data_IF_484468023081
#
_entry.id   IF_484468023081
#
_cell.length_a   1.000
_cell.length_b   1.000
_cell.length_c   1.000
_cell.angle_alpha   90.00
_cell.angle_beta   90.00
_cell.angle_gamma   90.00
#
_symmetry.space_group_name_H-M   'P 1'
#
loop_
_entity.id
_entity.type
_entity.pdbx_description
1 polymer ?
#
# COMPACT_ATOMS: atom_id res chain seq x y z
N UNK A 1 6.89 -11.66 -31.36
CA UNK A 1 6.52 -10.40 -31.51
C UNK A 1 5.14 -10.18 -30.79
N UNK A 2 4.06 -10.38 -30.40
CA UNK A 2 3.02 -10.62 -29.81
C UNK A 2 3.44 -10.32 -28.36
N UNK A 3 3.87 -11.45 -28.23
CA UNK A 3 4.60 -12.12 -26.90
C UNK A 3 5.79 -11.16 -26.03
N UNK A 4 6.31 -10.83 -26.90
CA UNK A 4 7.92 -10.20 -26.31
C UNK A 4 6.76 -8.80 -25.92
N UNK A 5 5.81 -8.40 -26.38
CA UNK A 5 5.23 -7.16 -26.02
C UNK A 5 4.33 -6.89 -25.18
N UNK A 6 4.04 -8.15 -24.40
CA UNK A 6 3.55 -8.16 -23.59
C UNK A 6 4.52 -8.80 -22.70
N UNK A 7 5.21 -9.93 -22.93
CA UNK A 7 5.77 -9.81 -21.54
C UNK A 7 7.16 -8.57 -20.89
N UNK A 8 7.35 -7.51 -21.76
CA UNK A 8 7.89 -6.17 -21.38
C UNK A 8 6.80 -5.15 -20.56
N UNK A 9 5.42 -5.55 -21.41
CA UNK A 9 4.60 -4.38 -20.20
C UNK A 9 4.33 -5.29 -18.98
N UNK A 10 4.49 -6.60 -18.33
CA UNK A 10 4.34 -7.28 -17.93
C UNK A 10 5.38 -6.88 -16.86
N UNK A 11 7.02 -7.35 -17.44
CA UNK A 11 8.15 -6.45 -16.60
C UNK A 11 7.68 -5.14 -15.90
N UNK A 12 7.47 -4.27 -16.75
CA UNK A 12 7.40 -2.56 -16.40
C UNK A 12 5.86 -2.57 -15.46
N UNK A 13 4.79 -3.56 -15.81
CA UNK A 13 4.16 -3.38 -14.40
C UNK A 13 4.54 -3.84 -13.24
N UNK A 14 5.02 -5.18 -12.99
CA UNK A 14 6.19 -5.40 -12.10
C UNK A 14 6.89 -4.46 -11.17
N UNK A 15 7.64 -3.74 -11.94
CA UNK A 15 8.41 -2.66 -11.80
C UNK A 15 7.55 -1.83 -10.86
N UNK A 16 6.60 -1.10 -11.92
CA UNK A 16 5.75 -0.25 -10.97
C UNK A 16 4.63 -0.89 -9.48
N UNK A 17 4.63 -2.11 -10.12
CA UNK A 17 4.02 -2.84 -8.43
C UNK A 17 5.08 -2.44 -7.38
N UNK A 18 6.42 -2.71 -7.51
CA UNK A 18 7.34 -2.78 -6.79
C UNK A 18 7.58 -1.07 -5.70
N UNK A 19 7.48 -0.43 -7.00
CA UNK A 19 7.84 1.33 -6.56
C UNK A 19 6.62 1.48 -5.80
N UNK A 20 5.39 0.90 -5.59
CA UNK A 20 4.32 0.98 -5.29
C UNK A 20 4.31 0.71 -3.42
N UNK A 21 4.54 -0.76 -3.88
CA UNK A 21 4.97 -1.83 -2.40
C UNK A 21 5.92 -0.67 -1.74
N UNK A 22 6.97 -0.17 -2.01
CA UNK A 22 8.09 0.65 -1.17
C UNK A 22 7.54 2.12 -0.80
N UNK A 23 6.66 2.54 -1.84
CA UNK A 23 5.70 4.10 -1.42
C UNK A 23 5.00 3.84 -0.11
N UNK A 24 3.96 2.34 -0.14
CA UNK A 24 2.95 1.71 0.67
C UNK A 24 3.94 1.88 2.21
N UNK A 25 5.34 1.20 2.04
CA UNK A 25 5.66 1.02 3.52
C UNK A 25 6.44 2.48 3.75
N UNK A 26 6.54 3.15 3.15
CA UNK A 26 7.45 4.52 3.55
C UNK A 26 6.36 5.30 4.23
N UNK A 27 4.88 5.36 3.27
CA UNK A 27 3.98 5.90 4.28
C UNK A 27 3.14 5.52 5.45
N UNK A 28 3.54 4.15 5.99
CA UNK A 28 2.96 3.39 6.84
C UNK A 28 3.99 3.66 7.94
N UNK A 29 5.37 4.10 7.51
CA UNK A 29 6.26 4.13 8.81
C UNK A 29 6.31 5.81 9.11
N UNK A 30 5.78 6.69 8.17
CA UNK A 30 5.16 8.11 8.65
C UNK A 30 3.82 8.42 9.08
N UNK A 31 3.37 7.56 8.69
CA UNK A 31 1.51 7.43 9.94
C UNK A 31 2.24 6.99 11.09
N UNK A 32 2.87 5.32 11.80
CA UNK A 32 3.37 5.26 12.65
C UNK A 32 3.81 6.47 13.57
N UNK A 33 5.29 6.99 12.89
CA UNK A 33 5.53 7.82 13.38
C UNK A 33 4.68 9.18 13.83
N UNK A 34 3.93 9.76 12.78
CA UNK A 34 2.56 10.23 13.60
C UNK A 34 1.82 10.48 14.41
N UNK A 35 1.45 9.10 14.84
CA UNK A 35 0.59 8.94 15.12
C UNK A 35 1.50 8.35 16.79
N UNK A 36 2.91 8.14 16.93
CA UNK A 36 3.76 8.00 18.32
C UNK A 36 3.58 9.04 18.62
N UNK A 37 3.60 10.28 17.54
CA UNK A 37 3.75 11.57 18.19
C UNK A 37 2.58 11.82 18.79
N UNK A 38 1.12 11.45 18.24
CA UNK A 38 0.17 11.89 18.98
C UNK A 38 0.15 11.51 20.41
N UNK A 39 -0.12 9.76 20.26
CA UNK A 39 0.23 9.33 21.54
C UNK A 39 0.79 9.84 22.63
N UNK A 40 2.44 10.14 22.09
CA UNK A 40 3.09 10.89 23.37
C UNK A 40 2.13 12.33 23.85
N UNK A 41 1.96 13.46 23.10
CA UNK A 41 1.47 14.47 23.61
C UNK A 41 -0.20 14.22 24.16
N UNK A 42 -1.31 13.31 24.04
CA UNK A 42 -1.97 12.35 24.73
C UNK A 42 -1.71 12.29 26.03
N UNK A 43 -0.10 11.03 26.22
CA UNK A 43 0.38 11.03 27.59
C UNK A 43 0.30 12.10 28.66
N UNK A 44 0.68 12.72 27.91
CA UNK A 44 2.09 14.14 28.36
C UNK A 44 0.35 14.78 28.86
N UNK A 45 -0.47 15.24 28.21
CA UNK A 45 -2.09 16.06 28.59
C UNK A 45 -2.43 14.82 29.97
N UNK A 46 -2.65 13.63 29.50
CA UNK A 46 -2.81 12.92 30.96
C UNK A 46 -1.95 13.20 32.16
N UNK A 47 -1.01 12.90 32.26
CA UNK A 47 0.03 13.03 33.13
C UNK A 47 -0.53 14.32 33.97
N UNK A 48 -0.60 15.67 32.99
CA UNK A 48 -0.22 16.99 33.37
C UNK A 48 -1.75 17.02 34.28
N UNK A 49 -2.77 16.71 34.05
CA UNK A 49 -4.03 16.41 34.34
C UNK A 49 -4.39 15.61 35.88
N UNK A 50 -3.78 14.62 35.81
CA UNK A 50 -2.79 13.91 36.88
C UNK A 50 -2.35 14.90 37.69
N UNK A 51 -1.42 15.25 37.98
CA UNK A 51 -0.89 16.20 38.56
C UNK A 51 -1.28 17.08 39.00
N UNK A 52 -2.57 18.03 38.35
CA UNK A 52 -3.35 19.09 38.78
C UNK A 52 -4.07 18.29 39.33
N UNK A 53 -4.71 17.35 39.28
CA UNK A 53 -5.70 16.69 40.37
C UNK A 53 -5.63 16.53 41.66
N UNK A 54 -3.38 15.90 41.64
CA UNK A 54 -3.06 15.65 43.07
C UNK A 54 -2.90 17.05 43.67
N UNK A 55 -2.21 18.04 42.78
CA UNK A 55 -1.96 19.29 43.57
C UNK A 55 -3.52 19.74 44.48
N UNK A 56 -4.66 19.76 43.27
CA UNK A 56 -5.68 20.16 43.97
C UNK A 56 -6.59 19.97 45.31
N UNK A 57 -6.17 18.72 45.37
CA UNK A 57 -5.99 17.77 46.84
C UNK A 57 -5.37 18.03 47.78
N UNK A 58 -3.99 18.91 48.10
CA UNK A 58 -2.89 19.23 48.40
C UNK A 58 -3.40 20.86 49.19
N UNK A 59 -2.32 21.33 49.83
CA UNK A 59 -2.24 22.62 49.94
C UNK A 59 -2.72 23.54 48.99
N UNK A 60 -3.04 24.96 49.19
CA UNK A 60 -4.34 26.00 48.30
C UNK A 60 -3.24 26.14 47.12
N UNK A 61 -3.57 25.29 46.04
CA UNK A 61 -2.84 25.86 44.63
C UNK A 61 -3.15 27.08 44.26
N UNK A 62 -2.12 28.32 43.91
CA UNK A 62 -2.51 29.74 44.22
C UNK A 62 -3.00 29.83 42.46
N UNK A 63 -3.55 31.39 42.49
CA UNK A 63 -4.14 31.61 41.20
C UNK A 63 -3.08 31.97 40.21
N UNK A 64 -1.95 32.01 39.99
CA UNK A 64 -0.89 31.64 39.08
C UNK A 64 -0.40 31.07 38.45
N UNK A 65 -0.64 29.93 39.55
CA UNK A 65 -0.36 28.30 39.35
C UNK A 65 -1.69 27.27 38.43
N UNK A 66 -2.68 28.10 39.02
CA UNK A 66 -3.81 27.44 38.38
C UNK A 66 -4.04 28.16 36.42
N UNK A 67 -3.66 29.59 36.68
CA UNK A 67 -3.47 29.89 35.37
C UNK A 67 -2.74 29.21 33.98
N UNK A 68 -1.40 28.99 35.05
CA UNK A 68 -0.43 28.48 33.88
C UNK A 68 -1.25 26.96 33.71
N UNK A 69 -1.35 26.40 34.87
CA UNK A 69 -1.98 24.83 33.97
C UNK A 69 -3.37 24.76 32.93
N UNK A 70 -4.24 26.00 33.25
CA UNK A 70 -5.21 25.97 32.33
C UNK A 70 -4.74 26.46 30.79
N UNK A 71 -3.47 27.31 30.56
CA UNK A 71 -3.04 28.25 29.96
C UNK A 71 -2.21 27.04 28.89
N UNK A 72 -1.89 25.71 29.91
CA UNK A 72 -0.89 24.74 28.93
C UNK A 72 -2.22 23.57 28.87
N UNK A 73 -2.93 23.51 29.17
CA UNK A 73 -3.70 22.78 29.13
C UNK A 73 -4.94 22.99 27.51
N UNK A 74 -4.70 24.32 27.60
CA UNK A 74 -5.70 24.68 26.22
C UNK A 74 -4.14 24.76 25.09
N UNK A 75 -3.35 24.69 25.26
CA UNK A 75 -2.05 24.77 24.11
C UNK A 75 -1.60 23.49 24.01
N UNK A 76 -2.01 22.09 24.75
CA UNK A 76 -1.66 20.84 24.61
C UNK A 76 -3.32 20.32 23.77
N UNK A 77 -4.14 20.48 24.23
CA UNK A 77 -5.44 20.54 23.36
C UNK A 77 -5.14 20.70 22.30
N UNK A 78 -4.99 21.78 21.60
CA UNK A 78 -4.70 22.27 20.19
C UNK A 78 -3.83 21.40 20.02
N UNK A 79 -2.85 21.17 20.09
CA UNK A 79 -1.84 20.73 19.72
C UNK A 79 -1.91 18.97 19.12
N UNK A 80 -2.81 18.13 20.38
CA UNK A 80 -3.61 17.32 20.12
C UNK A 80 -4.33 17.15 18.72
N UNK A 81 -5.60 18.08 19.21
CA UNK A 81 -6.06 18.41 17.65
C UNK A 81 -5.27 18.68 16.45
N UNK A 82 -4.48 19.57 16.11
CA UNK A 82 -3.47 19.64 14.92
C UNK A 82 -2.64 18.46 14.86
N UNK A 83 -2.34 17.85 15.13
CA UNK A 83 -1.70 16.38 15.10
C UNK A 83 -2.66 14.95 15.04
N UNK A 84 -4.04 15.05 15.05
CA UNK A 84 -5.06 14.00 14.70
C UNK A 84 -5.39 14.50 13.07
N UNK A 85 -5.45 15.55 12.85
CA UNK A 85 -5.89 16.29 11.44
C UNK A 85 -4.42 16.01 10.61
N UNK A 86 -3.04 15.55 11.09
CA UNK A 86 -1.98 15.14 10.57
C UNK A 86 -1.94 13.94 10.20
N UNK A 87 -2.24 12.64 11.47
CA UNK A 87 -2.32 11.85 11.45
C UNK A 87 -4.11 11.29 10.75
N UNK A 88 -5.14 12.08 10.28
CA UNK A 88 -6.02 11.68 8.98
C UNK A 88 -5.35 12.02 7.62
N UNK A 89 -5.08 12.95 7.34
CA UNK A 89 -3.97 12.95 6.50
C UNK A 89 -3.06 11.76 5.64
N UNK A 90 -2.33 11.43 7.23
CA UNK A 90 -1.63 9.90 6.58
C UNK A 90 -2.37 8.84 6.77
N UNK A 91 -3.33 8.98 7.51
CA UNK A 91 -4.05 7.37 7.05
C UNK A 91 -4.78 7.57 5.60
N UNK A 92 -5.59 9.09 4.98
CA UNK A 92 -5.93 8.98 3.99
C UNK A 92 -4.47 8.87 2.56
N UNK A 93 -3.07 9.33 3.00
CA UNK A 93 -2.05 8.60 2.26
C UNK A 93 -1.76 7.25 2.04
N UNK A 94 -2.04 6.72 3.18
CA UNK A 94 -1.49 5.31 3.09
C UNK A 94 -3.00 4.43 2.53
N UNK A 95 -4.28 4.68 2.38
CA UNK A 95 -5.20 4.15 1.79
C UNK A 95 -5.00 4.22 0.41
N UNK A 96 -5.21 5.46 0.34
CA UNK A 96 -5.03 5.91 -1.71
C UNK A 96 -3.63 5.41 -2.03
N UNK A 97 -2.22 4.68 -1.47
CA UNK A 97 -1.14 3.96 -1.53
C UNK A 97 -1.39 2.54 -1.84
N UNK A 98 -2.12 2.29 -1.19
CA UNK A 98 -2.95 0.76 -1.30
C UNK A 98 -3.99 0.55 -1.79
N UNK A 99 -4.73 1.48 -2.30
CA UNK A 99 -5.54 1.44 -3.81
C UNK A 99 -4.91 1.22 -4.86
N UNK A 100 -3.98 2.19 -5.59
CA UNK A 100 -3.12 2.28 -5.99
C UNK A 100 -2.17 0.81 -6.33
N UNK A 101 -1.75 0.40 -5.28
CA UNK A 101 -0.89 -1.12 -5.36
C UNK A 101 -2.01 -2.30 -6.02
N UNK A 102 -3.43 -2.04 -5.23
CA UNK A 102 -4.21 -2.77 -5.61
C UNK A 102 -4.98 -3.23 -7.08
N UNK A 103 -4.59 -1.64 -7.78
CA UNK A 103 -4.53 -1.61 -9.11
C UNK A 103 -3.60 -2.09 -9.76
N UNK A 104 -2.35 -1.79 -9.09
CA UNK A 104 -1.07 -2.28 -10.33
C UNK A 104 -0.78 -3.94 -9.96
N UNK A 105 -1.64 -4.55 -8.75
CA UNK A 105 -1.72 -5.97 -8.76
C UNK A 105 -2.28 -6.55 -9.80
N UNK A 106 -3.67 -5.97 -9.72
CA UNK A 106 -4.63 -6.49 -10.87
C UNK A 106 -4.27 -6.37 -12.36
N UNK A 107 -3.85 -5.16 -12.61
CA UNK A 107 -3.50 -4.61 -13.91
C UNK A 107 -1.99 -5.77 -14.34
N UNK A 108 -1.55 -6.21 -13.69
CA UNK A 108 -0.26 -6.85 -13.85
C UNK A 108 -0.85 -8.60 -14.02
N UNK A 109 -1.80 -8.85 -13.29
CA UNK A 109 -2.17 -10.23 -13.05
C UNK A 109 -3.27 -10.28 -14.63
N UNK A 110 -3.72 -9.12 -15.29
CA UNK A 110 -4.97 -9.33 -16.63
C UNK A 110 -3.59 -9.64 -17.36
N UNK A 111 -2.48 -9.09 -17.65
CA UNK A 111 -1.40 -8.91 -18.56
C UNK A 111 -0.80 -10.36 -18.41
N UNK A 112 -0.35 -10.83 -17.05
CA UNK A 112 -0.18 -12.16 -17.39
C UNK A 112 -1.03 -13.72 -17.46
N UNK A 113 -2.44 -13.41 -17.87
CA UNK A 113 -3.75 -14.29 -18.05
C UNK A 113 -3.95 -13.77 -19.74
N UNK A 114 -3.60 -12.64 -20.18
CA UNK A 114 -3.28 -12.14 -21.64
C UNK A 114 -2.15 -13.10 -22.69
N UNK A 115 -1.07 -13.05 -21.65
CA UNK A 115 0.27 -14.08 -21.88
C UNK A 115 0.09 -15.20 -22.08
N UNK A 116 -0.75 -15.91 -21.07
CA UNK A 116 -0.74 -17.20 -21.18
C UNK A 116 -1.43 -18.13 -22.17
N UNK A 117 -2.96 -17.16 -22.63
CA UNK A 117 -3.62 -17.22 -23.71
C UNK A 117 -3.05 -17.44 -24.76
N UNK A 118 -2.30 -16.81 -25.40
CA UNK A 118 -1.53 -16.27 -26.02
C UNK A 118 -0.69 -18.01 -26.73
N UNK A 119 0.49 -18.23 -25.87
CA UNK A 119 1.19 -18.93 -25.12
C UNK A 119 0.25 -20.04 -25.76
N UNK A 120 -0.98 -20.61 -24.80
CA UNK A 120 -1.60 -21.74 -25.73
C UNK A 120 -2.35 -21.58 -26.51
N UNK A 121 -2.35 -20.80 -27.32
CA UNK A 121 -2.64 -20.55 -28.61
C UNK A 121 -1.84 -20.67 -29.59
N UNK A 122 -0.65 -19.91 -29.48
CA UNK A 122 1.01 -20.36 -29.90
C UNK A 122 0.59 -21.92 -30.09
N UNK A 123 1.19 -22.63 -28.62
CA UNK A 123 1.26 -24.36 -29.15
C UNK A 123 -0.29 -25.23 -29.68
N UNK A 124 -1.26 -24.79 -29.35
CA UNK A 124 -2.12 -25.19 -30.00
C UNK A 124 -2.45 -25.10 -31.83
N UNK A 125 -1.96 -23.89 -32.16
CA UNK A 125 -1.47 -23.97 -33.86
C UNK A 125 -0.36 -24.73 -34.20
N UNK A 126 0.74 -24.61 -33.12
CA UNK A 126 1.85 -25.53 -33.72
C UNK A 126 1.82 -27.21 -33.38
N UNK A 127 1.02 -27.40 -32.44
CA UNK A 127 0.53 -28.82 -32.79
C UNK A 127 -0.24 -29.47 -33.77
N UNK A 128 -1.35 -28.53 -34.00
CA UNK A 128 -1.65 -28.93 -35.30
C UNK A 128 -1.25 -28.83 -36.61
N UNK A 129 -0.34 -27.80 -36.48
CA UNK A 129 0.63 -28.10 -37.87
C UNK A 129 1.46 -28.94 -38.12
N UNK A 130 2.29 -29.26 -36.50
CA UNK A 130 2.91 -30.77 -36.50
C UNK A 130 1.96 -31.94 -36.83
N UNK A 131 0.92 -32.32 -36.31
CA UNK A 131 -0.28 -33.52 -37.12
C UNK A 131 -0.22 -33.73 -38.35
N UNK A 132 -0.29 -32.22 -38.91
CA UNK A 132 -0.97 -32.22 -40.60
C UNK A 132 0.50 -32.31 -41.32
N UNK A 133 1.66 -32.04 -40.86
CA UNK A 133 3.03 -32.55 -41.43
C UNK A 133 3.15 -34.07 -41.39
N UNK A 134 2.83 -34.13 -39.95
CA UNK A 134 2.77 -36.25 -39.82
C UNK A 134 1.59 -36.76 -40.54
N UNK A 135 0.54 -36.50 -40.68
CA UNK A 135 -0.25 -37.05 -41.66
C UNK A 135 -0.08 -37.00 -43.10
N UNK A 136 0.26 -36.21 -43.76
CA UNK A 136 0.87 -35.93 -45.20
C UNK A 136 2.24 -36.57 -45.61
N UNK A 137 3.14 -36.44 -44.39
CA UNK A 137 4.27 -37.66 -44.36
C UNK A 137 3.70 -39.03 -44.19
N UNK A 138 2.76 -39.65 -43.46
CA UNK A 138 2.20 -40.95 -44.04
C UNK A 138 1.40 -41.42 -44.90
N UNK A 139 0.88 -40.14 -45.19
CA UNK A 139 -0.17 -40.62 -46.47
C UNK A 139 0.68 -40.36 -47.97
N UNK A 140 2.27 -39.66 -48.57
CA UNK A 140 3.12 -39.60 -49.16
C UNK A 140 3.83 -40.89 -49.27
N UNK A 141 4.05 -41.39 -47.97
CA UNK A 141 4.55 -42.71 -47.67
C UNK A 141 3.82 -44.34 -48.50
N UNK A 142 2.45 -44.00 -48.10
CA UNK A 142 1.90 -45.01 -48.48
C UNK A 142 1.27 -45.02 -49.72
N UNK A 143 1.31 -43.89 -50.80
CA UNK A 143 1.23 -43.84 -52.07
C UNK A 143 2.50 -43.97 -52.86
N UNK A 144 3.33 -44.21 -52.21
CA UNK A 144 4.71 -44.65 -53.30
C UNK A 144 4.69 -46.45 -53.19
N UNK A 145 4.11 -46.81 -52.17
CA UNK A 145 4.13 -49.15 -52.08
C UNK A 145 2.92 -48.98 -52.97
#
# INVERSE_FOLDING_TARGET
MKKDRIQKLIDYKGFTKEQLEIAVKISKEALEIESAKLDCTVSILDRTVEEFSRKQGGPSIDAQELDYYYNYFAYLTRQIDEQKQTVTEKITEVERRQKALMKAHRDKRLCEILRDKITGEQAREAGKNEQKEADFKFISRRLKT
#
